data_IF_786690955496
#
_entry.id   IF_786690955496
#
_cell.length_a   1.000
_cell.length_b   1.000
_cell.length_c   1.000
_cell.angle_alpha   90.00
_cell.angle_beta   90.00
_cell.angle_gamma   90.00
#
_symmetry.space_group_name_H-M   'P 1'
#
loop_
_entity.id
_entity.type
_entity.pdbx_description
1 polymer ?
#
# COMPACT_ATOMS: atom_id res chain seq x y z
N UNK A 1 4.09 -9.73 14.21
CA UNK A 1 3.91 -11.00 14.46
C UNK A 1 2.74 -11.35 16.01
N UNK A 2 2.48 -9.83 16.47
CA UNK A 2 1.60 -9.59 17.32
C UNK A 2 -0.06 -10.05 17.09
N UNK A 3 0.03 -10.69 15.84
CA UNK A 3 -1.15 -10.60 15.85
C UNK A 3 -1.79 -12.09 15.50
N UNK A 4 -0.76 -13.08 14.71
CA UNK A 4 -0.46 -14.33 15.29
C UNK A 4 -1.13 -14.77 16.97
N UNK A 5 -0.55 -14.18 17.59
CA UNK A 5 -0.98 -14.44 19.03
C UNK A 5 -2.43 -13.97 19.60
N UNK A 6 -2.74 -12.88 19.24
CA UNK A 6 -4.34 -12.52 18.75
C UNK A 6 -5.58 -13.91 18.89
N UNK A 7 -5.15 -14.24 17.62
CA UNK A 7 -5.82 -15.36 16.90
C UNK A 7 -5.19 -17.29 17.28
N UNK A 8 -4.53 -16.99 18.67
CA UNK A 8 -4.03 -18.11 19.03
C UNK A 8 -3.17 -18.92 18.25
N UNK A 9 -2.56 -18.22 17.51
CA UNK A 9 -1.11 -19.19 16.46
C UNK A 9 0.10 -18.54 16.65
N UNK A 10 0.39 -19.75 17.58
CA UNK A 10 2.10 -19.01 18.00
C UNK A 10 3.09 -18.68 16.99
N UNK A 11 2.83 -19.79 15.00
CA UNK A 11 4.23 -19.70 14.44
C UNK A 11 3.03 -19.60 13.29
N UNK A 12 2.90 -18.41 12.33
CA UNK A 12 2.28 -18.64 11.11
C UNK A 12 2.91 -19.10 10.11
N UNK A 13 2.30 -19.85 9.63
CA UNK A 13 3.14 -20.54 8.53
C UNK A 13 2.79 -19.71 7.09
N UNK A 14 3.53 -19.51 6.21
CA UNK A 14 3.35 -18.50 5.02
C UNK A 14 3.65 -19.00 3.77
N UNK A 15 2.56 -19.18 2.53
CA UNK A 15 2.61 -19.07 1.76
C UNK A 15 2.82 -18.26 1.00
N UNK A 16 3.41 -18.15 -0.55
CA UNK A 16 3.52 -17.00 -1.74
C UNK A 16 2.80 -17.56 -2.97
N UNK A 17 2.15 -16.74 -3.44
CA UNK A 17 1.33 -16.84 -4.87
C UNK A 17 2.85 -16.91 -6.14
N UNK A 18 1.89 -17.10 -7.05
CA UNK A 18 2.68 -17.10 -8.44
C UNK A 18 3.54 -15.89 -8.80
N UNK A 19 3.12 -14.99 -8.40
CA UNK A 19 3.83 -13.45 -8.32
C UNK A 19 4.52 -13.09 -7.26
N UNK A 20 4.87 -14.01 -6.15
CA UNK A 20 5.84 -13.63 -5.22
C UNK A 20 5.06 -12.79 -3.98
N UNK A 21 3.63 -12.75 -4.16
CA UNK A 21 3.12 -12.12 -2.81
C UNK A 21 3.00 -13.21 -1.80
N UNK A 22 3.43 -12.46 -0.53
CA UNK A 22 2.99 -13.15 0.50
C UNK A 22 1.68 -13.80 1.01
N UNK A 23 1.07 -14.69 1.39
CA UNK A 23 -0.06 -15.29 1.98
C UNK A 23 0.16 -15.86 3.12
N UNK A 24 -0.27 -15.51 4.06
CA UNK A 24 -1.01 -16.54 5.36
C UNK A 24 -1.34 -17.85 5.03
N UNK A 25 -1.25 -19.48 5.14
CA UNK A 25 -1.41 -20.67 5.21
C UNK A 25 -2.71 -21.12 6.35
N UNK A 26 -2.05 -20.54 7.84
CA UNK A 26 -2.16 -20.08 9.27
C UNK A 26 -1.99 -19.04 9.75
N UNK A 27 -3.13 -18.26 10.50
CA UNK A 27 -4.28 -18.73 10.12
C UNK A 27 -4.97 -17.73 9.00
N UNK A 28 -6.06 -18.82 8.71
CA UNK A 28 -6.58 -18.59 7.18
C UNK A 28 -7.45 -18.00 7.25
N UNK A 29 -8.43 -17.12 6.34
CA UNK A 29 -8.46 -16.14 5.54
C UNK A 29 -8.34 -14.42 6.38
N UNK A 30 -7.15 -14.38 6.49
CA UNK A 30 -6.25 -13.51 6.68
C UNK A 30 -5.61 -12.76 5.57
N UNK A 31 -5.38 -11.84 5.23
CA UNK A 31 -4.58 -11.13 4.31
C UNK A 31 -3.45 -9.86 5.04
N UNK A 32 -2.41 -9.94 4.35
CA UNK A 32 -1.32 -9.33 5.07
C UNK A 32 -0.63 -8.69 3.56
N UNK A 33 -0.23 -7.30 3.77
CA UNK A 33 0.89 -6.77 3.11
C UNK A 33 2.03 -6.14 3.23
N UNK A 34 3.55 -6.08 3.12
CA UNK A 34 3.91 -4.98 3.58
C UNK A 34 4.42 -4.26 2.74
N UNK A 35 5.43 -2.96 3.47
CA UNK A 35 6.23 -2.36 2.47
C UNK A 35 7.12 -1.69 3.81
N UNK A 36 8.63 -1.01 2.70
CA UNK A 36 9.01 -0.22 3.82
C UNK A 36 10.08 1.12 2.62
N UNK A 37 10.03 1.50 3.45
CA UNK A 37 10.90 2.81 3.51
C UNK A 37 12.06 3.51 4.05
N UNK A 38 13.06 3.67 3.58
CA UNK A 38 13.84 4.29 4.87
C UNK A 38 14.14 3.78 6.17
N UNK A 39 13.72 4.14 7.50
CA UNK A 39 14.11 3.91 8.97
C UNK A 39 12.22 3.00 8.85
N UNK A 40 10.95 3.09 8.26
CA UNK A 40 10.15 2.77 8.48
C UNK A 40 9.62 1.33 7.47
N UNK A 41 9.30 0.80 8.51
CA UNK A 41 8.20 -0.51 7.51
C UNK A 41 6.67 -0.30 7.86
N UNK A 42 6.01 -0.92 6.76
CA UNK A 42 4.35 -0.92 7.15
C UNK A 42 3.67 -2.05 6.84
N UNK A 43 3.02 -2.11 8.13
CA UNK A 43 1.99 -3.77 7.75
C UNK A 43 0.71 -3.38 7.86
N UNK A 44 0.06 -4.10 6.34
CA UNK A 44 -1.68 -4.05 6.61
C UNK A 44 -2.09 -5.52 6.49
N UNK A 45 -3.09 -5.35 7.16
CA UNK A 45 -3.82 -6.88 7.70
C UNK A 45 -5.25 -6.28 7.83
N UNK A 46 -6.26 -7.42 6.84
CA UNK A 46 -7.68 -7.49 6.90
C UNK A 46 -7.94 -9.05 6.62
N UNK A 47 -9.74 -9.18 6.64
CA UNK A 47 -10.45 -10.29 6.19
C UNK A 47 -10.20 -10.28 4.27
N UNK A 48 -9.91 -8.89 3.84
CA UNK A 48 -10.08 -9.12 2.14
C UNK A 48 -8.89 -9.28 1.86
N UNK A 49 -8.45 -8.83 0.18
CA UNK A 49 -7.05 -8.56 0.03
C UNK A 49 -6.78 -7.17 -0.12
N UNK A 50 -5.62 -6.97 0.91
CA UNK A 50 -5.12 -5.90 1.36
C UNK A 50 -3.92 -5.45 0.89
N UNK A 51 -3.48 -4.00 0.06
CA UNK A 51 -2.27 -4.05 -0.07
C UNK A 51 -1.74 -2.41 0.60
N UNK A 52 -0.76 -2.56 1.45
CA UNK A 52 0.04 -1.45 1.71
C UNK A 52 1.56 -0.80 1.35
N UNK A 53 1.92 0.60 0.95
CA UNK A 53 2.63 1.30 0.53
C UNK A 53 2.99 2.53 1.65
N UNK A 54 4.48 2.61 1.60
CA UNK A 54 4.88 3.72 2.08
C UNK A 54 6.56 4.08 1.54
N UNK A 55 6.37 5.66 1.04
CA UNK A 55 7.47 6.01 0.40
C UNK A 55 7.79 7.37 1.21
N UNK A 56 9.04 7.38 1.00
CA UNK A 56 9.35 8.97 1.84
C UNK A 56 9.26 9.80 0.89
N UNK A 57 8.86 11.33 0.81
CA UNK A 57 8.54 12.37 0.08
C UNK A 57 10.08 12.89 0.20
N UNK A 58 10.38 12.71 -1.38
CA UNK A 58 11.86 13.18 -2.13
C UNK A 58 12.06 13.92 -3.24
N UNK A 59 12.95 14.75 -3.77
CA UNK A 59 12.75 15.27 -5.01
C UNK A 59 12.96 14.28 -5.92
N UNK A 60 11.57 14.30 -7.28
CA UNK A 60 11.65 12.91 -8.14
C UNK A 60 11.54 13.90 -9.77
N UNK A 61 11.94 12.90 -10.48
CA UNK A 61 12.05 13.39 -12.12
C UNK A 61 10.07 13.28 -12.06
N UNK A 62 9.96 14.90 -12.64
CA UNK A 62 8.77 14.56 -12.84
C UNK A 62 8.27 14.37 -14.51
N UNK A 63 9.87 13.81 -15.23
CA UNK A 63 9.14 12.46 -16.06
C UNK A 63 8.20 11.25 -15.96
N UNK A 64 8.94 11.16 -14.79
CA UNK A 64 8.42 9.19 -14.28
C UNK A 64 6.85 9.50 -13.84
N UNK A 65 5.86 10.59 -14.21
CA UNK A 65 4.51 10.25 -13.94
C UNK A 65 3.88 10.16 -15.65
N UNK A 66 4.55 10.39 -16.52
CA UNK A 66 3.78 10.45 -18.07
C UNK A 66 3.64 8.58 -18.37
N UNK A 67 4.49 8.06 -17.85
CA UNK A 67 4.32 6.56 -18.03
C UNK A 67 3.39 5.74 -17.04
N UNK A 68 3.27 6.11 -15.59
CA UNK A 68 2.84 5.16 -14.86
C UNK A 68 1.27 6.15 -13.79
N UNK A 69 1.14 7.18 -14.74
CA UNK A 69 -0.35 7.96 -14.16
C UNK A 69 -1.30 8.66 -15.40
N UNK A 70 -1.98 8.46 -14.84
CA UNK A 70 -3.49 8.79 -15.77
C UNK A 70 -3.48 10.11 -16.14
N UNK A 71 -4.00 11.06 -17.39
CA UNK A 71 -4.16 12.42 -17.44
C UNK A 71 -4.19 13.12 -15.87
N UNK A 72 -5.92 12.70 -15.81
CA UNK A 72 -6.32 13.16 -14.51
C UNK A 72 -5.59 13.30 -13.37
N UNK A 73 -4.31 12.26 -12.66
CA UNK A 73 -3.47 12.62 -12.27
C UNK A 73 -2.12 13.37 -12.19
N UNK A 74 -1.91 13.66 -14.21
CA UNK A 74 -1.08 14.10 -13.94
C UNK A 74 -1.02 15.28 -14.40
N UNK A 75 -2.45 16.02 -14.20
CA UNK A 75 -3.20 17.61 -14.01
C UNK A 75 -3.39 17.36 -12.70
N UNK A 76 -3.89 17.02 -11.65
CA UNK A 76 -3.74 17.06 -10.38
C UNK A 76 -2.17 17.27 -9.50
N UNK A 77 -1.58 16.68 -10.37
CA UNK A 77 -0.32 16.82 -10.07
C UNK A 77 0.41 18.26 -10.17
N UNK A 78 -0.01 18.84 -11.93
CA UNK A 78 0.49 20.52 -12.55
C UNK A 78 -0.04 21.35 -11.60
N UNK A 79 -1.07 20.83 -11.35
CA UNK A 79 -2.04 22.06 -10.69
C UNK A 79 -1.18 21.74 -8.72
N UNK A 80 -0.50 20.99 -8.37
CA UNK A 80 -0.56 20.63 -7.03
C UNK A 80 0.11 21.94 -6.57
N UNK A 81 0.46 22.65 -5.30
CA UNK A 81 1.48 23.03 -4.45
C UNK A 81 2.54 23.01 -3.79
N UNK A 82 2.73 21.10 -3.88
CA UNK A 82 3.95 20.27 -3.32
C UNK A 82 3.57 19.21 -4.43
N UNK A 83 4.05 19.59 -5.64
CA UNK A 83 4.34 18.45 -6.64
C UNK A 83 4.52 16.73 -6.30
N UNK A 84 6.10 17.16 -5.60
CA UNK A 84 6.33 15.73 -4.96
C UNK A 84 5.93 15.08 -3.85
N UNK A 85 5.25 15.57 -3.51
CA UNK A 85 4.30 15.57 -2.33
C UNK A 85 3.10 14.49 -3.01
N UNK A 86 2.47 15.38 -3.97
CA UNK A 86 0.98 14.51 -4.41
C UNK A 86 1.78 13.54 -5.30
N UNK A 87 3.20 13.68 -5.67
CA UNK A 87 3.35 12.19 -6.68
C UNK A 87 3.43 11.26 -6.08
N UNK A 88 3.97 11.34 -5.11
CA UNK A 88 4.16 9.94 -3.69
C UNK A 88 2.90 9.71 -3.32
N UNK A 89 1.91 10.63 -3.01
CA UNK A 89 0.72 10.29 -2.76
C UNK A 89 0.00 9.54 -3.70
N UNK A 90 0.19 9.76 -4.92
CA UNK A 90 -0.57 9.01 -6.58
C UNK A 90 0.34 7.45 -5.91
N UNK A 91 1.69 7.77 -6.08
CA UNK A 91 2.22 6.37 -6.38
C UNK A 91 2.30 5.27 -5.20
N UNK A 92 2.27 6.02 -4.16
CA UNK A 92 1.84 4.80 -3.02
C UNK A 92 0.23 4.07 -3.12
N UNK A 93 -0.77 5.01 -3.18
CA UNK A 93 -2.13 4.50 -3.94
C UNK A 93 -1.90 3.48 -4.60
N UNK A 94 -1.23 3.64 -5.86
CA UNK A 94 -1.01 2.35 -6.57
C UNK A 94 -0.12 1.31 -6.66
N UNK A 95 0.71 1.86 -5.42
CA UNK A 95 1.36 0.39 -5.28
C UNK A 95 0.26 -0.36 -4.38
N UNK A 96 -0.09 0.57 -3.30
CA UNK A 96 -1.01 -0.38 -2.07
C UNK A 96 -2.01 -0.67 -3.00
N UNK A 97 -2.89 -0.70 -4.50
CA UNK A 97 -4.15 -1.29 -5.36
C UNK A 97 -3.09 -2.49 -5.90
N UNK A 98 -2.50 -2.68 -6.92
CA UNK A 98 -1.47 -3.15 -7.15
C UNK A 98 -0.76 -4.41 -6.11
N UNK A 99 -0.04 -4.05 -4.90
CA UNK A 99 0.00 -5.14 -4.03
C UNK A 99 -1.01 -5.68 -3.67
N UNK A 100 -2.36 -5.13 -3.13
CA UNK A 100 -3.69 -6.44 -2.88
C UNK A 100 -4.04 -6.87 -4.15
N UNK A 101 -4.19 -6.66 -5.45
CA UNK A 101 -4.40 -7.84 -6.26
C UNK A 101 -3.47 -8.69 -6.40
N UNK A 102 -2.11 -8.73 -6.07
CA UNK A 102 -1.33 -9.82 -6.32
C UNK A 102 -0.62 -9.65 -7.27
N UNK A 103 -0.79 -9.37 -8.51
CA UNK A 103 -0.84 -9.37 -10.60
C UNK A 103 0.91 -8.73 -10.37
N UNK A 104 1.55 -7.98 -9.27
CA UNK A 104 2.62 -7.11 -9.43
C UNK A 104 2.65 -6.18 -11.07
N UNK A 105 3.84 -5.63 -10.84
CA UNK A 105 3.72 -4.58 -11.89
C UNK A 105 3.36 -5.12 -13.30
N UNK A 106 2.25 -6.39 -13.64
CA UNK A 106 2.09 -6.82 -15.54
C UNK A 106 0.80 -5.44 -15.17
N UNK A 107 0.29 -5.01 -14.61
CA UNK A 107 -0.66 -4.19 -14.38
C UNK A 107 -0.17 -2.57 -15.13
N UNK A 108 -0.72 -1.94 -16.42
CA UNK A 108 -0.54 -0.90 -16.53
C UNK A 108 -1.05 0.33 -15.66
N UNK A 109 0.01 0.41 -14.73
CA UNK A 109 -0.30 1.49 -13.53
C UNK A 109 -0.98 2.57 -14.09
N UNK A 110 -1.23 3.18 -15.52
CA UNK A 110 -2.47 4.22 -15.71
C UNK A 110 -3.54 3.89 -15.50
N UNK A 111 -3.89 2.71 -15.53
CA UNK A 111 -5.15 2.50 -15.52
C UNK A 111 -5.47 1.49 -14.21
N UNK A 112 -4.52 1.51 -13.05
CA UNK A 112 -4.72 1.53 -11.89
C UNK A 112 -5.21 2.42 -10.97
N UNK A 113 -6.64 2.45 -10.49
CA UNK A 113 -7.35 3.47 -9.80
C UNK A 113 -7.48 2.63 -8.27
N UNK A 114 -8.20 3.53 -7.34
CA UNK A 114 -8.53 2.83 -6.32
C UNK A 114 -10.00 2.69 -6.01
N UNK A 115 -10.97 3.03 -7.19
CA UNK A 115 -12.64 3.24 -6.83
C UNK A 115 -13.39 1.82 -6.49
N UNK A 116 -12.93 0.49 -6.88
CA UNK A 116 -13.86 -0.39 -6.49
C UNK A 116 -13.25 -1.53 -5.04
N UNK A 117 -12.24 -0.39 -4.13
CA UNK A 117 -12.00 -0.58 -2.78
C UNK A 117 -12.18 0.58 -1.98
N UNK A 118 -12.07 0.82 -0.41
CA UNK A 118 -11.25 1.51 0.39
C UNK A 118 -10.30 1.31 -0.14
N UNK A 119 -9.88 3.50 0.58
CA UNK A 119 -8.28 3.34 0.90
C UNK A 119 -8.63 4.70 1.82
N UNK A 120 -7.08 4.76 2.08
CA UNK A 120 -6.81 5.58 3.07
C UNK A 120 -5.19 6.14 3.22
N UNK A 121 -5.33 7.61 2.87
CA UNK A 121 -3.53 7.53 2.91
C UNK A 121 -3.04 8.81 3.81
N UNK A 122 -2.18 8.50 4.72
CA UNK A 122 -1.91 8.82 6.08
C UNK A 122 -0.27 10.17 5.55
N UNK A 123 0.10 11.36 5.58
CA UNK A 123 1.05 11.86 5.53
C UNK A 123 1.76 11.35 7.21
N UNK A 124 3.11 10.96 7.44
CA UNK A 124 3.24 10.78 8.70
C UNK A 124 5.44 11.35 8.85
N UNK A 125 5.82 12.51 9.27
CA UNK A 125 6.55 13.11 9.05
C UNK A 125 7.08 13.57 7.56
N UNK A 126 8.25 13.20 6.72
CA UNK A 126 8.46 13.35 5.46
C UNK A 126 8.22 12.03 4.65
N UNK A 127 7.14 11.40 5.16
CA UNK A 127 6.75 9.82 4.29
C UNK A 127 5.21 10.07 4.14
N UNK A 128 4.70 9.55 2.87
CA UNK A 128 3.48 9.38 3.05
C UNK A 128 3.05 7.58 3.08
N UNK A 129 2.13 7.04 3.33
CA UNK A 129 1.49 5.77 3.86
C UNK A 129 -0.05 5.53 3.19
N UNK A 130 -0.01 4.37 2.24
CA UNK A 130 -1.11 4.52 1.29
C UNK A 130 -1.82 2.93 1.96
N UNK A 131 -2.86 2.64 2.35
CA UNK A 131 -3.42 1.15 2.70
C UNK A 131 -4.73 1.20 1.93
N UNK A 132 -4.76 0.14 0.93
CA UNK A 132 -5.91 -0.08 0.22
C UNK A 132 -6.41 -1.33 0.26
N UNK A 133 -7.84 -1.69 0.17
CA UNK A 133 -8.66 -3.14 1.01
C UNK A 133 -9.29 -3.14 0.19
N UNK A 134 -9.49 -4.19 -0.81
CA UNK A 134 -10.52 -4.64 -2.14
C UNK A 134 -11.71 -5.01 -0.96
N UNK A 135 -13.30 -4.87 -1.81
CA UNK A 135 -13.87 -4.74 -1.64
C UNK A 135 -15.03 -4.19 -0.28
N UNK A 136 -14.05 -2.64 -0.40
CA UNK A 136 -14.81 -1.97 0.75
C UNK A 136 -14.90 -1.80 2.03
N UNK A 137 -13.61 -2.93 2.57
CA UNK A 137 -13.84 -2.83 3.61
C UNK A 137 -13.29 -2.14 5.10
N UNK A 138 -14.06 -1.92 6.02
CA UNK A 138 -13.24 -1.05 6.96
C UNK A 138 -12.23 -0.62 7.05
N UNK A 139 -11.62 0.08 7.18
CA UNK A 139 -10.44 0.47 7.31
C UNK A 139 -10.52 1.53 8.83
N UNK A 140 -9.12 1.16 9.08
CA UNK A 140 -9.09 2.12 10.65
C UNK A 140 -8.75 3.27 10.44
N UNK A 141 -9.10 4.34 10.89
CA UNK A 141 -8.67 5.44 11.18
C UNK A 141 -7.47 5.87 11.44
N UNK A 142 -6.82 4.73 12.44
CA UNK A 142 -5.28 5.44 13.08
C UNK A 142 -4.73 3.80 12.62
N UNK A 143 -3.28 4.54 12.67
CA UNK A 143 -1.83 3.69 12.48
C UNK A 143 -1.55 3.59 13.86
N UNK A 144 -1.43 2.21 13.77
CA UNK A 144 -0.61 1.88 14.91
C UNK A 144 0.45 1.51 14.43
N UNK A 145 1.76 2.74 15.22
CA UNK A 145 3.40 2.89 15.22
C UNK A 145 3.97 1.55 16.27
N UNK A 146 4.31 0.83 15.89
CA UNK A 146 5.45 -0.09 16.45
C UNK A 146 6.59 -0.08 16.12
N UNK A 147 7.69 0.18 17.11
CA UNK A 147 9.03 0.69 17.11
C UNK A 147 9.79 -0.79 18.17
N UNK A 148 10.72 -1.20 16.63
CA UNK A 148 11.25 -2.01 17.01
C UNK A 148 12.65 -1.58 17.09
N UNK A 149 13.24 -1.95 18.25
CA UNK A 149 14.83 -1.21 18.87
C UNK A 149 16.03 -2.52 18.62
#
# INVERSE_FOLDING_TARGET
>A
MMMAAEEGVETPEIGFYEYGKPYFIQPAGWYFSLSHSGEYAACALARKPVGVDIQKIRPVDLGVPRRSFSEEEQQKLRLSNSPEEELIRIWTLKEAVVKASGLGLRQDLRCVNASTGSYKTWKLEDYIVSVYCADACELQDQIKRIFYK
#
